data_IF_262774767104
#
_entry.id   IF_262774767104
#
_cell.length_a   1.000
_cell.length_b   1.000
_cell.length_c   1.000
_cell.angle_alpha   90.00
_cell.angle_beta   90.00
_cell.angle_gamma   90.00
#
_symmetry.space_group_name_H-M   'P 1'
#
loop_
_entity.id
_entity.type
_entity.pdbx_description
1 polymer ?
#
# COMPACT_ATOMS: atom_id res chain seq x y z
N UNK A 1 0.28 0.74 -36.04
CA UNK A 1 -0.03 0.62 -34.41
C UNK A 1 -0.83 1.57 -34.38
N UNK A 2 -2.41 2.08 -34.41
CA UNK A 2 -3.20 3.29 -34.05
C UNK A 2 -2.79 4.03 -32.69
N UNK A 3 -2.46 4.71 -32.58
CA UNK A 3 -2.39 5.65 -31.47
C UNK A 3 -4.19 5.85 -30.68
N UNK A 4 -4.41 5.82 -29.62
CA UNK A 4 -5.62 5.50 -28.60
C UNK A 4 -5.50 6.50 -27.90
N UNK A 5 -4.85 7.65 -27.98
CA UNK A 5 -4.53 8.57 -26.92
C UNK A 5 -4.05 8.55 -25.33
N UNK A 6 -4.40 8.58 -24.73
CA UNK A 6 -3.96 9.02 -23.41
C UNK A 6 -4.38 7.74 -22.35
N UNK A 7 -3.26 7.16 -21.71
CA UNK A 7 -4.50 6.15 -21.34
C UNK A 7 -5.09 6.97 -20.24
N UNK A 8 -6.30 6.02 -20.47
CA UNK A 8 -7.37 6.38 -19.24
C UNK A 8 -7.89 4.98 -18.37
N UNK A 9 -7.72 4.10 -18.81
CA UNK A 9 -8.07 2.78 -17.98
C UNK A 9 -6.96 1.35 -18.53
N UNK A 10 -6.68 0.56 -17.57
CA UNK A 10 -5.49 -0.45 -17.70
C UNK A 10 -6.07 -1.49 -16.73
N UNK A 11 -5.90 -2.53 -16.52
CA UNK A 11 -6.25 -3.63 -15.82
C UNK A 11 -7.16 -3.15 -14.71
N UNK A 12 -8.37 -2.70 -14.95
CA UNK A 12 -8.68 -2.06 -13.67
C UNK A 12 -8.69 -0.82 -12.58
N UNK A 13 -7.12 -0.40 -13.26
CA UNK A 13 -7.09 0.82 -12.61
C UNK A 13 -7.31 2.00 -13.60
N UNK A 14 -7.51 3.39 -13.09
CA UNK A 14 -8.19 4.57 -13.46
C UNK A 14 -7.11 5.35 -13.59
N UNK A 15 -7.00 5.70 -14.99
CA UNK A 15 -5.63 6.83 -14.84
C UNK A 15 -6.41 8.22 -15.51
N UNK A 16 -5.29 8.77 -14.45
CA UNK A 16 -5.69 10.33 -15.07
C UNK A 16 -4.54 11.41 -15.24
N UNK A 17 -4.12 11.40 -16.61
CA UNK A 17 -3.07 12.53 -16.75
C UNK A 17 -3.20 13.94 -17.17
N UNK A 18 -2.48 14.76 -16.55
CA UNK A 18 -2.73 16.17 -16.54
C UNK A 18 -1.17 16.55 -17.52
N UNK A 19 -0.41 17.74 -17.61
CA UNK A 19 0.58 18.35 -18.01
C UNK A 19 1.70 18.38 -16.71
N UNK A 20 0.87 18.25 -15.67
CA UNK A 20 1.46 18.53 -14.47
C UNK A 20 1.84 17.17 -13.29
N UNK A 21 0.73 16.09 -13.62
CA UNK A 21 0.81 15.09 -13.13
C UNK A 21 -0.10 13.59 -13.75
N UNK A 22 0.43 12.48 -13.10
CA UNK A 22 -0.39 10.97 -13.24
C UNK A 22 -1.35 11.03 -12.14
N UNK A 23 -2.10 10.62 -11.98
CA UNK A 23 -3.15 10.30 -10.99
C UNK A 23 -3.66 8.72 -11.20
N UNK A 24 -3.25 7.91 -10.26
CA UNK A 24 -3.72 6.17 -10.42
C UNK A 24 -4.82 6.36 -9.85
N UNK A 25 -6.10 5.74 -9.45
CA UNK A 25 -7.48 5.32 -8.85
C UNK A 25 -7.58 3.86 -9.40
N UNK A 26 -8.54 3.28 -8.17
CA UNK A 26 -9.23 2.60 -8.18
C UNK A 26 -10.25 2.36 -7.52
N UNK A 27 -11.31 3.28 -7.55
CA UNK A 27 -12.45 3.07 -6.81
C UNK A 27 -13.65 2.08 -6.97
N UNK A 28 -13.60 2.12 -8.56
CA UNK A 28 -14.63 1.09 -8.87
C UNK A 28 -14.33 -0.17 -8.46
N UNK A 29 -12.82 -0.42 -8.43
CA UNK A 29 -12.64 -2.01 -7.54
C UNK A 29 -12.59 -2.13 -6.28
N UNK A 30 -12.67 -0.91 -5.76
CA UNK A 30 -12.42 -0.93 -3.93
C UNK A 30 -13.28 -1.13 -3.56
N UNK A 31 -14.94 -0.73 -4.31
CA UNK A 31 -16.41 -0.94 -4.28
C UNK A 31 -16.66 -2.65 -4.38
N UNK A 32 -16.12 -3.06 -5.04
CA UNK A 32 -16.49 -4.72 -5.43
C UNK A 32 -15.88 -5.31 -4.22
N UNK A 33 -14.83 -4.82 -3.75
CA UNK A 33 -13.77 -5.57 -2.76
C UNK A 33 -15.25 -5.74 -1.51
N UNK A 34 -15.44 -4.52 -1.48
CA UNK A 34 -16.10 -4.09 -0.24
C UNK A 34 -17.62 -4.87 -0.15
N UNK A 35 -18.48 -4.71 -1.29
CA UNK A 35 -19.55 -5.92 -1.82
C UNK A 35 -19.27 -7.32 -1.27
N UNK A 36 -17.84 -7.94 -1.64
CA UNK A 36 -17.88 -8.98 -1.54
C UNK A 36 -17.97 -9.92 -0.11
N UNK A 37 -17.69 -9.22 1.23
CA UNK A 37 -18.11 -9.16 2.60
C UNK A 37 -18.90 -8.21 3.08
N UNK A 38 -20.08 -7.86 2.13
CA UNK A 38 -21.28 -6.74 2.54
C UNK A 38 -20.80 -5.77 3.46
N UNK A 39 -19.87 -5.20 3.66
CA UNK A 39 -19.63 -4.04 4.04
C UNK A 39 -19.42 -2.46 3.28
N UNK A 40 -20.08 -2.70 2.28
CA UNK A 40 -20.76 -0.96 1.44
C UNK A 40 -21.19 -0.31 2.38
N UNK A 41 -22.21 -0.38 3.92
CA UNK A 41 -22.71 0.26 4.70
C UNK A 41 -21.58 0.28 5.97
N UNK A 42 -20.83 0.04 5.86
CA UNK A 42 -19.77 -0.17 7.06
C UNK A 42 -19.40 1.32 7.63
N UNK A 43 -19.30 1.60 9.01
CA UNK A 43 -18.24 2.70 9.57
C UNK A 43 -17.16 2.86 8.85
N UNK A 44 -16.76 4.03 8.18
CA UNK A 44 -15.21 4.05 8.14
C UNK A 44 -14.74 4.18 9.57
N UNK A 45 -13.30 3.82 9.02
CA UNK A 45 -12.01 3.85 10.21
C UNK A 45 -10.77 4.85 9.20
N UNK A 46 -10.13 5.69 10.22
CA UNK A 46 -9.15 6.31 9.70
C UNK A 46 -7.63 5.63 9.29
N UNK A 47 -7.45 4.36 10.09
CA UNK A 47 -6.18 3.73 9.99
C UNK A 47 -6.60 2.48 9.94
N UNK A 48 -5.76 1.46 8.36
CA UNK A 48 -5.87 -0.05 8.42
C UNK A 48 -5.73 -0.80 9.47
N UNK A 49 -4.42 -0.59 10.38
CA UNK A 49 -4.56 -1.38 11.10
C UNK A 49 -3.79 -0.27 13.14
N UNK A 50 -4.71 -1.17 13.75
CA UNK A 50 -4.03 -0.14 14.94
C UNK A 50 -2.71 -0.34 15.20
N UNK A 51 -1.97 0.57 15.97
CA UNK A 51 -0.68 0.18 16.68
C UNK A 51 -1.02 -1.16 17.87
N UNK A 52 0.66 -2.11 17.92
CA UNK A 52 0.30 -3.00 18.93
C UNK A 52 -0.94 -4.22 18.87
N UNK A 53 -1.44 -4.20 17.79
CA UNK A 53 -2.02 -5.18 17.74
C UNK A 53 -1.32 -6.66 17.68
N UNK A 54 -1.33 -7.35 18.47
CA UNK A 54 -0.82 -8.40 18.56
C UNK A 54 -1.40 -9.54 17.61
N UNK A 55 -1.15 -10.28 16.57
CA UNK A 55 -1.87 -11.43 16.05
C UNK A 55 -1.09 -12.91 15.87
N UNK A 56 -1.53 -13.61 16.57
CA UNK A 56 -1.17 -14.88 16.83
C UNK A 56 -1.38 -16.27 15.38
N UNK A 57 -0.51 -16.91 15.35
CA UNK A 57 -1.08 -18.22 14.50
C UNK A 57 -1.67 -18.96 15.22
N UNK A 58 -2.06 -19.50 16.78
CA UNK A 58 -2.52 -20.19 17.54
C UNK A 58 -3.29 -19.09 18.42
N UNK A 59 -4.71 -18.67 18.04
CA UNK A 59 -5.43 -18.01 18.92
C UNK A 59 -5.94 -19.34 19.73
N UNK A 60 -5.66 -19.59 21.23
CA UNK A 60 -6.27 -20.54 21.96
C UNK A 60 -8.03 -20.55 21.95
N UNK A 61 -8.80 -21.16 21.69
CA UNK A 61 -10.04 -20.68 21.31
C UNK A 61 -10.68 -19.79 20.30
N UNK A 62 -9.66 -19.79 18.88
CA UNK A 62 -10.19 -18.98 18.17
C UNK A 62 -11.10 -20.00 16.93
N UNK A 63 -12.35 -19.57 16.84
CA UNK A 63 -12.76 -20.37 15.67
C UNK A 63 -12.54 -19.70 14.40
N UNK A 64 -11.95 -21.26 13.53
CA UNK A 64 -11.60 -20.77 12.05
C UNK A 64 -12.53 -20.29 11.27
N UNK A 65 -12.24 -19.42 10.44
CA UNK A 65 -12.34 -19.24 8.97
C UNK A 65 -12.39 -19.78 7.94
N UNK A 66 -13.52 -19.54 6.77
CA UNK A 66 -12.86 -19.96 5.54
C UNK A 66 -11.99 -19.51 4.60
N UNK A 67 -11.50 -20.66 4.47
CA UNK A 67 -9.37 -20.08 3.62
C UNK A 67 -10.26 -19.52 2.51
N UNK A 68 -11.10 -20.21 1.44
CA UNK A 68 -10.98 -19.78 0.40
C UNK A 68 -11.69 -18.08 0.33
N UNK A 69 -12.64 -18.01 1.45
CA UNK A 69 -13.02 -16.42 1.13
C UNK A 69 -11.67 -15.09 1.58
N UNK A 70 -11.34 -15.86 2.93
CA UNK A 70 -10.22 -15.32 2.99
C UNK A 70 -9.03 -14.74 1.70
N UNK A 71 -8.27 -16.21 1.68
CA UNK A 71 -7.81 -16.16 0.31
C UNK A 71 -8.02 -15.41 -0.48
N UNK A 72 -9.46 -15.18 -0.82
CA UNK A 72 -10.29 -14.35 -2.30
C UNK A 72 -9.88 -12.82 -1.35
N UNK A 73 -10.64 -12.58 -0.67
CA UNK A 73 -10.30 -11.14 -0.27
C UNK A 73 -9.26 -10.37 -0.11
N UNK A 74 -7.86 -11.05 0.59
CA UNK A 74 -6.87 -10.71 0.60
C UNK A 74 -6.04 -10.57 -0.40
N UNK A 75 -6.22 -11.45 -1.58
CA UNK A 75 -5.89 -11.00 -3.48
C UNK A 75 -6.32 -10.44 -3.79
N UNK A 76 -7.42 -9.88 -2.87
CA UNK A 76 -8.07 -8.49 -3.66
C UNK A 76 -7.06 -7.20 -3.37
N UNK A 77 -7.18 -7.21 -2.05
CA UNK A 77 -6.50 -6.56 -1.15
C UNK A 77 -5.19 -5.95 -1.92
N UNK A 78 -4.42 -7.59 -2.20
CA UNK A 78 -2.87 -7.44 -2.92
C UNK A 78 -2.82 -6.63 -3.89
N UNK A 79 -3.98 -6.64 -4.89
CA UNK A 79 -4.15 -6.04 -5.67
C UNK A 79 -3.86 -4.71 -6.25
N UNK A 80 -5.51 -4.41 -4.89
CA UNK A 80 -5.71 -2.91 -4.43
C UNK A 80 -3.74 -2.31 -4.25
N UNK A 81 -2.97 -2.38 -3.16
CA UNK A 81 -1.80 -1.97 -3.03
C UNK A 81 -1.46 -1.70 -4.08
N UNK A 82 -1.60 -1.89 -5.64
CA UNK A 82 -0.73 -1.55 -6.26
C UNK A 82 -1.58 0.58 -6.92
N UNK A 83 -2.25 0.88 -6.16
CA UNK A 83 -2.69 1.77 -5.61
C UNK A 83 -3.31 2.61 -4.95
N UNK A 84 -3.01 1.81 -3.67
CA UNK A 84 -2.99 1.92 -2.59
C UNK A 84 -2.23 1.56 -1.53
N UNK A 85 -0.64 2.19 -1.35
CA UNK A 85 0.63 1.58 -0.92
C UNK A 85 0.15 2.07 0.68
N UNK A 86 -0.78 2.95 1.12
CA UNK A 86 -1.02 3.12 2.33
C UNK A 86 -1.69 1.87 3.12
N UNK A 87 -2.10 0.40 2.51
CA UNK A 87 -2.21 -0.43 3.62
C UNK A 87 -1.68 -1.37 3.10
N UNK A 88 -0.57 -1.12 2.20
CA UNK A 88 0.53 -2.60 1.73
C UNK A 88 0.92 -3.41 3.40
N UNK A 89 1.23 -2.63 4.42
CA UNK A 89 1.91 -3.05 5.85
C UNK A 89 0.65 -4.24 6.24
N UNK A 90 -0.64 -3.41 6.38
CA UNK A 90 -2.00 -4.23 6.85
C UNK A 90 -2.19 -5.66 6.24
N UNK A 91 -2.03 -5.88 4.59
CA UNK A 91 -2.28 -6.66 3.75
C UNK A 91 -0.96 -7.40 3.88
N UNK A 92 -0.11 -7.10 3.88
CA UNK A 92 1.51 -7.80 3.87
C UNK A 92 1.01 -8.82 5.46
N UNK A 93 0.90 -8.18 6.27
CA UNK A 93 0.48 -8.96 7.99
C UNK A 93 -0.27 -10.03 7.76
N UNK A 94 -1.60 -9.89 7.08
CA UNK A 94 -2.53 -10.60 6.83
C UNK A 94 -2.29 -11.56 6.28
N UNK A 95 -1.45 -12.05 4.56
CA UNK A 95 -1.29 -12.29 4.25
C UNK A 95 -0.55 -13.64 4.72
N UNK A 96 -0.07 -13.20 5.80
CA UNK A 96 0.87 -14.84 6.92
C UNK A 96 0.08 -15.96 7.11
N UNK A 97 -1.94 -15.53 7.02
CA UNK A 97 -2.26 -16.15 7.83
C UNK A 97 -3.56 -17.05 6.96
N UNK A 98 -3.07 -16.76 5.77
CA UNK A 98 -3.99 -17.69 4.81
C UNK A 98 -4.07 -18.74 4.29
N UNK A 99 -3.80 -19.77 5.09
CA UNK A 99 -3.66 -20.78 5.82
C UNK A 99 -4.27 -21.74 6.41
N UNK A 100 -4.22 -20.75 7.67
CA UNK A 100 -5.25 -20.94 8.49
C UNK A 100 -5.66 -19.72 9.60
N UNK A 101 -6.30 -18.88 8.91
CA UNK A 101 -7.63 -17.77 9.28
C UNK A 101 -8.49 -18.37 10.11
N UNK A 102 -8.25 -17.35 11.46
CA UNK A 102 -9.25 -17.59 12.16
C UNK A 102 -10.07 -15.88 12.73
N UNK A 103 -10.94 -16.15 13.54
CA UNK A 103 -11.78 -14.66 13.44
C UNK A 103 -11.31 -13.70 13.94
N UNK A 104 -10.48 -13.45 14.64
CA UNK A 104 -9.41 -12.32 14.94
C UNK A 104 -8.67 -11.83 13.59
N UNK A 105 -7.89 -12.80 12.69
CA UNK A 105 -7.52 -12.14 11.37
C UNK A 105 -8.97 -11.80 10.45
N UNK A 106 -9.78 -12.37 10.35
CA UNK A 106 -10.75 -11.57 9.40
C UNK A 106 -11.23 -10.34 10.24
N UNK A 107 -11.73 -10.54 11.48
CA UNK A 107 -11.70 -8.98 11.88
C UNK A 107 -10.62 -7.65 11.63
N UNK A 108 -9.51 -8.38 11.42
CA UNK A 108 -8.43 -6.96 11.34
C UNK A 108 -8.39 -7.08 9.61
N UNK A 109 -8.65 -7.68 8.95
CA UNK A 109 -9.28 -7.92 7.45
C UNK A 109 -10.28 -6.74 7.45
N UNK A 110 -11.52 -7.02 8.07
CA UNK A 110 -12.48 -6.04 8.43
C UNK A 110 -12.19 -4.56 8.48
N UNK A 111 -10.95 -4.51 9.97
CA UNK A 111 -10.66 -3.35 9.97
C UNK A 111 -10.25 -2.49 8.53
N UNK A 112 -9.07 -3.15 7.74
CA UNK A 112 -8.84 -2.61 6.48
C UNK A 112 -9.56 -2.35 5.33
N UNK A 113 -10.84 -2.77 5.30
CA UNK A 113 -11.80 -2.61 4.23
C UNK A 113 -12.89 -1.24 4.95
N UNK A 114 -12.52 -0.99 6.20
CA UNK A 114 -13.53 -0.09 6.84
C UNK A 114 -12.58 1.30 6.49
N UNK A 115 -11.45 1.08 6.68
CA UNK A 115 -10.48 1.86 6.00
C UNK A 115 -11.04 2.37 4.39
N UNK A 116 -10.64 1.49 3.92
CA UNK A 116 -10.94 1.70 2.35
C UNK A 116 -12.00 2.16 1.88
N UNK A 117 -13.22 1.87 3.15
CA UNK A 117 -14.76 2.43 2.51
C UNK A 117 -14.42 4.11 2.85
N UNK A 118 -13.32 4.67 4.04
CA UNK A 118 -13.88 5.76 4.21
C UNK A 118 -12.74 6.59 3.24
N UNK A 119 -11.37 6.19 2.52
CA UNK A 119 -11.00 6.11 1.23
C UNK A 119 -11.50 6.00 -0.02
N UNK A 120 -12.28 5.64 0.07
CA UNK A 120 -12.93 5.38 -2.04
C UNK A 120 -12.33 6.71 -2.37
N UNK A 121 -12.41 7.67 -2.47
CA UNK A 121 -11.75 9.16 -3.41
C UNK A 121 -10.49 9.35 -3.02
N UNK A 122 -9.26 8.51 -2.68
CA UNK A 122 -8.07 8.55 -2.76
C UNK A 122 -7.57 7.81 -3.68
N UNK A 123 -6.40 8.56 -4.21
CA UNK A 123 -5.57 7.83 -5.60
C UNK A 123 -3.71 8.00 -5.72
N UNK A 124 -3.18 7.72 -5.66
CA UNK A 124 -1.78 8.51 -6.14
C UNK A 124 -1.50 9.41 -7.01
N UNK A 125 -0.99 10.68 -6.76
CA UNK A 125 -0.56 11.00 -7.37
C UNK A 125 1.05 11.31 -8.01
N UNK A 126 1.20 11.45 -9.18
CA UNK A 126 2.99 11.58 -9.52
C UNK A 126 2.59 12.70 -9.80
N UNK A 127 3.76 13.74 -9.69
CA UNK A 127 3.66 14.93 -9.76
C UNK A 127 4.67 14.62 -11.15
N UNK A 128 5.09 15.33 -11.81
CA UNK A 128 5.79 16.31 -12.98
C UNK A 128 6.79 16.78 -12.40
N UNK A 129 8.38 16.40 -12.29
CA UNK A 129 9.22 17.10 -12.01
C UNK A 129 10.12 17.37 -13.15
N UNK A 130 10.47 18.98 -13.33
CA UNK A 130 11.01 19.65 -14.51
C UNK A 130 12.33 19.27 -13.95
N UNK A 131 13.07 18.77 -13.43
CA UNK A 131 14.89 18.67 -13.42
C UNK A 131 15.13 17.14 -13.02
N UNK A 132 16.37 16.74 -13.22
CA UNK A 132 17.12 15.68 -12.68
C UNK A 132 15.95 14.69 -11.45
N UNK A 133 15.17 13.66 -12.18
CA UNK A 133 14.52 12.49 -11.24
C UNK A 133 15.36 12.31 -10.69
N UNK A 134 15.64 12.29 -9.10
CA UNK A 134 16.66 11.15 -8.16
C UNK A 134 15.60 10.39 -7.56
N UNK A 135 15.99 9.20 -7.87
CA UNK A 135 15.62 7.72 -7.25
C UNK A 135 16.06 8.11 -5.85
N UNK A 136 14.95 8.35 -4.93
CA UNK A 136 15.13 8.47 -3.74
C UNK A 136 14.53 7.30 -3.04
N UNK A 137 15.07 6.09 -2.62
CA UNK A 137 14.83 4.95 -1.32
C UNK A 137 14.70 5.09 0.11
N UNK A 138 13.93 4.53 0.80
CA UNK A 138 14.03 4.51 2.16
C UNK A 138 14.20 3.12 2.32
N UNK A 139 14.79 2.84 3.66
CA UNK A 139 15.64 1.45 4.43
C UNK A 139 14.49 1.88 5.79
N UNK A 140 13.94 0.89 6.18
CA UNK A 140 13.46 0.78 7.58
C UNK A 140 14.34 -0.46 8.08
N UNK A 141 15.19 -0.50 9.48
CA UNK A 141 15.63 -2.02 9.38
C UNK A 141 15.01 -2.10 10.87
N UNK A 142 13.74 -2.57 11.21
CA UNK A 142 13.07 -3.12 12.34
C UNK A 142 13.54 -4.72 12.93
N UNK A 143 14.71 -5.15 13.43
CA UNK A 143 14.51 -6.34 14.20
C UNK A 143 13.10 -6.49 14.89
N UNK A 144 12.59 -7.58 14.87
CA UNK A 144 11.40 -7.60 16.10
C UNK A 144 10.05 -7.29 15.52
N UNK A 145 10.42 -7.26 13.97
CA UNK A 145 8.21 -6.97 13.79
C UNK A 145 7.50 -7.65 14.04
N UNK A 146 7.90 -9.02 13.52
CA UNK A 146 7.29 -10.31 13.55
C UNK A 146 7.72 -11.03 14.96
N UNK A 147 6.41 -11.48 15.73
CA UNK A 147 6.14 -12.10 16.68
C UNK A 147 6.71 -13.99 16.32
N UNK A 148 6.34 -14.22 15.20
CA UNK A 148 6.41 -15.65 14.88
C UNK A 148 7.23 -16.23 14.07
N UNK A 149 8.26 -15.16 13.14
CA UNK A 149 9.21 -15.51 12.38
C UNK A 149 10.84 -14.89 12.49
N UNK A 150 10.50 -13.72 12.83
CA UNK A 150 11.93 -12.70 12.90
C UNK A 150 12.71 -12.15 12.15
N UNK A 151 12.11 -12.79 10.87
CA UNK A 151 13.17 -12.68 9.48
C UNK A 151 12.65 -11.33 8.56
N UNK A 152 13.67 -10.98 8.38
CA UNK A 152 13.71 -9.48 7.77
C UNK A 152 13.70 -10.21 5.89
N UNK A 153 12.95 -9.97 5.09
CA UNK A 153 12.52 -9.93 3.70
C UNK A 153 13.24 -8.56 3.05
N UNK A 154 14.79 -9.17 2.54
CA UNK A 154 14.85 -7.79 1.46
C UNK A 154 15.57 -8.24 -0.10
N UNK A 155 15.41 -7.48 -0.54
CA UNK A 155 15.95 -7.55 -2.23
C UNK A 155 15.46 -6.80 -3.13
N UNK A 156 16.37 -5.57 -3.44
CA UNK A 156 16.16 -4.48 -4.50
C UNK A 156 16.85 -4.07 -5.33
N UNK A 157 16.74 -4.61 -6.79
CA UNK A 157 17.77 -4.26 -7.58
C UNK A 157 17.08 -3.30 -8.25
N UNK A 158 18.05 -2.29 -8.47
CA UNK A 158 18.00 -0.95 -9.37
C UNK A 158 18.76 -0.62 -10.19
N UNK A 159 18.32 -0.12 -11.79
CA UNK A 159 19.54 0.31 -12.45
C UNK A 159 19.83 1.60 -12.90
N UNK A 160 19.73 2.36 -11.27
CA UNK A 160 20.05 3.41 -11.27
C UNK A 160 20.57 3.36 -10.09
N UNK A 161 21.87 4.09 -9.31
CA UNK A 161 22.18 4.61 -8.14
C UNK A 161 21.36 4.84 -7.71
N UNK A 162 20.64 4.54 -6.54
CA UNK A 162 19.63 5.38 -5.66
C UNK A 162 20.21 6.01 -4.40
N UNK A 163 19.82 7.38 -3.73
CA UNK A 163 19.65 7.45 -2.76
C UNK A 163 18.99 6.84 -1.35
N UNK A 164 19.91 6.23 -0.98
CA UNK A 164 19.04 5.25 0.04
C UNK A 164 19.16 6.32 1.33
N UNK A 165 17.90 6.56 2.05
CA UNK A 165 17.37 7.16 3.25
C UNK A 165 17.68 5.91 4.31
N UNK A 166 18.16 5.84 5.33
CA UNK A 166 18.26 4.75 6.17
C UNK A 166 17.96 5.50 7.92
N UNK A 167 17.18 4.80 8.81
CA UNK A 167 17.30 5.20 10.30
C UNK A 167 18.53 4.38 11.06
N UNK A 168 19.12 3.61 11.08
CA UNK A 168 20.44 3.25 11.41
C UNK A 168 21.43 3.92 10.77
N UNK A 169 22.14 4.22 12.10
CA UNK A 169 23.53 4.41 11.76
C UNK A 169 24.72 3.88 11.81
N UNK A 170 24.69 2.46 12.32
CA UNK A 170 25.51 1.68 12.15
C UNK A 170 25.40 1.04 10.24
N UNK A 171 24.11 0.81 9.99
CA UNK A 171 24.55 0.32 8.40
C UNK A 171 25.05 1.60 7.65
N UNK A 172 25.05 2.58 8.01
CA UNK A 172 25.85 3.88 6.93
C UNK A 172 27.20 3.59 7.53
N UNK A 173 27.80 2.90 8.54
CA UNK A 173 28.89 3.39 9.47
C UNK A 173 29.70 1.98 8.35
N UNK A 174 28.85 0.53 7.90
CA UNK A 174 29.60 -0.84 7.38
C UNK A 174 29.28 -0.31 6.20
N UNK A 175 28.57 0.24 5.39
CA UNK A 175 28.57 0.31 4.20
C UNK A 175 29.44 1.87 3.55
N UNK A 176 30.13 2.72 4.42
CA UNK A 176 31.62 3.31 4.59
C UNK A 176 32.69 2.77 4.42
N UNK A 177 32.91 1.54 4.66
CA UNK A 177 33.92 0.63 4.58
C UNK A 177 34.94 0.83 3.97
N UNK A 178 35.70 0.80 3.50
CA UNK A 178 36.73 0.39 2.42
C UNK A 178 37.15 -0.71 1.76
N UNK A 179 36.75 -1.87 2.85
CA UNK A 179 37.15 -3.17 2.33
C UNK A 179 35.88 -4.09 2.15
N UNK A 180 34.90 -3.39 1.96
CA UNK A 180 33.67 -3.51 0.94
C UNK A 180 33.91 -2.93 -0.36
N UNK A 181 34.13 -3.98 -1.34
CA UNK A 181 33.60 -3.47 -2.86
C UNK A 181 32.58 -3.17 -3.08
N UNK A 182 32.28 -1.96 -4.47
CA UNK A 182 31.53 -2.23 -5.40
C UNK A 182 30.06 -1.33 -4.29
N UNK A 183 30.67 0.44 -4.08
CA UNK A 183 29.51 1.54 -3.75
C UNK A 183 28.88 1.94 -4.43
N UNK A 184 27.22 1.21 -5.22
CA UNK A 184 26.73 1.02 -6.09
C UNK A 184 25.62 2.46 -5.59
N UNK A 185 25.28 2.76 -4.29
CA UNK A 185 24.14 3.29 -3.31
C UNK A 185 24.75 4.45 -2.30
N UNK A 186 24.57 5.98 -2.32
CA UNK A 186 24.76 6.57 -1.65
C UNK A 186 23.61 5.97 -0.25
N UNK A 187 23.87 6.52 1.36
CA UNK A 187 23.48 6.60 2.11
C UNK A 187 23.39 7.69 2.89
N UNK A 188 22.02 8.11 2.95
CA UNK A 188 21.79 9.25 4.39
C UNK A 188 20.97 8.82 5.46
N UNK A 189 21.31 9.30 6.30
CA UNK A 189 20.62 9.06 7.62
C UNK A 189 19.24 10.02 7.84
N UNK A 190 18.47 8.79 8.12
CA UNK A 190 16.80 9.84 8.27
C UNK A 190 16.01 9.78 9.49
N UNK A 191 15.83 11.18 9.99
CA UNK A 191 15.19 10.88 11.36
C UNK A 191 13.99 9.99 11.21
N UNK A 192 13.27 9.55 12.37
CA UNK A 192 12.37 8.84 12.69
C UNK A 192 10.93 9.75 11.94
N UNK A 193 10.81 10.60 12.50
CA UNK A 193 9.62 11.81 11.66
C UNK A 193 10.07 11.94 9.99
N UNK A 194 10.97 11.12 9.48
CA UNK A 194 11.05 11.79 7.95
C UNK A 194 11.31 10.36 7.43
N UNK A 195 10.93 9.40 8.30
CA UNK A 195 11.35 7.99 7.56
C UNK A 195 9.75 7.31 6.83
N UNK A 196 10.28 7.58 5.67
CA UNK A 196 8.62 7.52 4.22
C UNK A 196 8.50 5.68 4.41
N UNK A 197 9.36 5.02 5.12
CA UNK A 197 9.16 3.59 4.86
C UNK A 197 8.25 2.90 5.97
N UNK A 198 8.12 3.93 7.20
CA UNK A 198 7.59 3.42 8.37
C UNK A 198 6.11 2.92 8.06
N UNK A 199 5.43 3.75 7.23
CA UNK A 199 3.74 3.48 6.65
C UNK A 199 3.78 1.94 5.74
N UNK A 200 4.87 1.49 5.62
CA UNK A 200 4.62 0.20 4.82
C UNK A 200 5.01 -0.60 5.65
N UNK A 201 6.22 -0.64 6.51
CA UNK A 201 6.90 -1.58 7.42
C UNK A 201 6.50 -1.63 9.07
N UNK A 202 5.27 -0.90 9.35
CA UNK A 202 4.76 -0.97 11.19
C UNK A 202 3.27 -0.16 10.80
N UNK A 203 2.67 -0.77 12.03
CA UNK A 203 1.39 -0.05 12.31
C UNK A 203 1.52 1.30 13.08
N UNK A 204 1.37 2.32 12.64
CA UNK A 204 1.28 3.80 12.82
C UNK A 204 0.35 4.43 13.84
N UNK A 205 0.76 5.18 14.72
CA UNK A 205 -0.74 6.06 15.43
C UNK A 205 -1.19 6.65 14.22
N UNK A 206 -2.78 7.07 14.62
CA UNK A 206 -3.46 8.01 13.49
C UNK A 206 -2.86 8.90 13.02
N UNK A 207 -2.45 9.99 13.90
CA UNK A 207 -1.67 10.92 13.37
C UNK A 207 -0.78 10.89 12.12
N UNK A 208 0.12 10.41 13.02
CA UNK A 208 1.71 9.85 11.72
C UNK A 208 1.27 8.97 10.54
N UNK A 209 0.42 7.71 10.36
CA UNK A 209 0.29 7.36 9.66
C UNK A 209 -0.68 8.60 8.39
N UNK A 210 -1.77 9.46 8.76
CA UNK A 210 -2.52 10.03 7.76
C UNK A 210 -1.15 11.51 7.64
N UNK A 211 -0.09 11.98 8.07
CA UNK A 211 1.06 12.30 7.45
C UNK A 211 1.64 11.65 6.69
N UNK A 212 1.89 10.30 6.80
CA UNK A 212 2.99 9.59 5.68
C UNK A 212 1.96 9.48 4.99
N UNK A 213 1.11 9.32 5.10
CA UNK A 213 0.05 8.61 3.76
C UNK A 213 -0.12 9.98 1.99
N UNK A 214 -0.16 11.26 2.89
CA UNK A 214 -0.24 12.46 1.99
C UNK A 214 1.79 12.43 1.88
N UNK A 215 2.20 12.35 2.41
CA UNK A 215 3.58 12.27 1.97
C UNK A 215 4.55 11.21 0.60
N UNK A 216 3.62 9.98 1.04
CA UNK A 216 3.37 9.15 -0.20
C UNK A 216 2.96 9.49 -1.54
N UNK A 217 2.16 10.47 -1.15
CA UNK A 217 1.51 11.00 -2.59
C UNK A 217 0.20 10.12 -3.22
N UNK A 218 -0.85 10.05 -1.65
CA UNK A 218 -1.96 9.40 -1.76
C UNK A 218 -3.00 10.63 -1.02
N UNK A 219 -3.53 10.86 -2.12
CA UNK A 219 -4.29 12.33 -1.70
C UNK A 219 -6.27 11.53 -2.13
N UNK A 220 -7.12 12.52 -1.79
CA UNK A 220 -8.29 13.08 -1.68
C UNK A 220 -8.66 13.33 -3.29
N UNK A 221 -9.30 12.81 -4.20
CA UNK A 221 -9.33 13.17 -5.60
C UNK A 221 -10.45 13.98 -5.24
N UNK A 222 -10.74 15.16 -5.26
CA UNK A 222 -12.33 16.03 -5.37
C UNK A 222 -12.57 16.24 -6.47
N UNK A 223 -12.36 16.05 -7.81
CA UNK A 223 -13.15 15.81 -9.21
C UNK A 223 -12.79 14.80 -9.63
N UNK A 224 -13.52 13.44 -9.50
CA UNK A 224 -13.67 12.40 -9.99
C UNK A 224 -14.86 12.25 -10.89
N UNK A 225 -14.80 13.42 -11.99
CA UNK A 225 -16.40 12.98 -12.77
C UNK A 225 -15.52 12.57 -14.30
N UNK A 226 -15.86 11.09 -14.14
CA UNK A 226 -15.74 9.77 -15.51
C UNK A 226 -16.01 10.94 -16.59
N UNK A 227 -14.94 11.38 -17.60
CA UNK A 227 -15.14 11.56 -18.74
C UNK A 227 -16.34 10.66 -19.38
N UNK A 228 -17.09 11.61 -20.23
CA UNK A 228 -18.89 10.93 -20.68
C UNK A 228 -18.23 9.68 -20.89
N UNK A 229 -17.23 9.81 -21.91
CA UNK A 229 -16.84 8.11 -22.85
C UNK A 229 -16.49 7.22 -21.62
N UNK A 230 -15.78 6.93 -20.52
CA UNK A 230 -15.83 6.10 -19.16
C UNK A 230 -16.86 6.15 -19.03
N UNK A 231 -17.97 6.77 -18.75
CA UNK A 231 -19.55 6.14 -18.19
C UNK A 231 -20.17 4.78 -19.14
N UNK A 232 -19.76 5.38 -20.46
CA UNK A 232 -20.69 4.46 -22.01
C UNK A 232 -19.50 3.16 -21.50
N UNK A 233 -17.93 3.14 -21.09
CA UNK A 233 -17.57 2.22 -21.56
C UNK A 233 -17.68 1.30 -20.18
N UNK A 234 -17.80 1.63 -19.27
CA UNK A 234 -18.55 1.14 -17.65
C UNK A 234 -19.91 0.77 -18.14
N UNK A 235 -20.60 0.97 -19.01
CA UNK A 235 -22.13 0.86 -18.88
C UNK A 235 -22.06 -0.51 -20.01
N UNK A 236 -21.06 -0.78 -21.00
CA UNK A 236 -21.23 -1.90 -21.63
C UNK A 236 -20.55 -3.04 -21.08
N UNK A 237 -19.87 -2.73 -19.96
CA UNK A 237 -19.28 -3.97 -19.23
C UNK A 237 -19.93 -5.14 -18.05
N UNK A 238 -21.38 -4.19 -18.40
CA UNK A 238 -22.10 -4.89 -17.55
C UNK A 238 -22.15 -5.07 -15.76
N UNK A 239 -20.78 -4.23 -15.29
CA UNK A 239 -20.80 -4.21 -14.08
C UNK A 239 -21.37 -3.48 -13.03
N UNK A 240 -22.91 -3.18 -12.95
CA UNK A 240 -23.30 -2.12 -12.86
C UNK A 240 -25.14 -3.04 -12.17
N UNK A 241 -25.10 -4.32 -11.90
CA UNK A 241 -26.36 -4.78 -11.17
C UNK A 241 -25.44 -5.61 -9.61
#
# INVERSE_FOLDING_TARGET
MSDLGFLSYYLGIEVRQSNESITLCQAGYARKILEKLRMGECNPCSIPMKPRTKMSKHGNGELAVDKTLYRSVIGSLRYLVNTRPDIAYSVGVMSRYMEAPTTSHLTAVKQILRYVKGTLSFGCVYKKKLSNVELVGFSDSDMAGDIDDRKSTTGVQLQVKPKLNVDNKSAIALAKNPVYHDRTIELEYVNTDKQLADILTKPLARQRFLELREKIGLRKITRWFPCRLCWDYLRTLNLSK
#
